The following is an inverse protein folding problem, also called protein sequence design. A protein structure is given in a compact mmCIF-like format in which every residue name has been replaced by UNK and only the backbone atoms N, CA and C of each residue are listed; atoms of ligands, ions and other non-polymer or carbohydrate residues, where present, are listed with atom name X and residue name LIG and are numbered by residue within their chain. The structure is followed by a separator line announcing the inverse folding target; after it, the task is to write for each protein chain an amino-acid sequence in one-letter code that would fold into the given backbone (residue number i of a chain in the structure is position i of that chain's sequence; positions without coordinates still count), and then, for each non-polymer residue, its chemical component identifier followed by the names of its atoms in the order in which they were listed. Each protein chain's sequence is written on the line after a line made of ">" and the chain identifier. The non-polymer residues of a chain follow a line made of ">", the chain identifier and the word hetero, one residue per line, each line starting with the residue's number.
data_IF_189581442647
#
_entry.id   IF_189581442647
#
_cell.length_a   1.000
_cell.length_b   1.000
_cell.length_c   1.000
_cell.angle_alpha   90.00
_cell.angle_beta   90.00
_cell.angle_gamma   90.00
#
_symmetry.space_group_name_H-M   'P 1'
#
loop_
_entity.id
_entity.type
_entity.pdbx_description
1 polymer ?
#
# COMPACT_ATOMS: atom_id res chain seq x y z
N UNK A 1 -3.24 -8.72 -8.55
CA UNK A 1 -4.50 -8.34 -9.76
C UNK A 1 -5.51 -8.27 -8.99
N UNK A 2 -6.30 -6.85 -9.05
CA UNK A 2 -7.79 -7.00 -8.90
C UNK A 2 -8.44 -6.28 -10.14
N UNK A 3 -9.82 -6.27 -10.60
CA UNK A 3 -10.08 -5.51 -11.07
C UNK A 3 -11.16 -4.42 -10.98
N UNK A 4 -10.48 -3.09 -10.93
CA UNK A 4 -11.42 -1.94 -10.35
C UNK A 4 -11.89 -0.90 -11.86
N UNK A 5 -12.87 -0.54 -11.90
CA UNK A 5 -13.53 0.06 -12.49
C UNK A 5 -13.48 -0.63 -13.83
N UNK A 6 -13.48 -1.80 -14.14
CA UNK A 6 -13.09 -2.32 -15.35
C UNK A 6 -11.52 -2.51 -15.78
N UNK A 7 -10.45 -2.27 -15.23
CA UNK A 7 -9.17 -1.80 -15.08
C UNK A 7 -8.24 -3.06 -14.17
N UNK A 8 -7.37 -3.27 -15.34
CA UNK A 8 -6.76 -4.10 -13.82
C UNK A 8 -5.55 -3.74 -12.80
N UNK A 9 -5.75 -3.69 -11.98
CA UNK A 9 -4.72 -2.86 -10.76
C UNK A 9 -4.79 -3.66 -9.72
N UNK A 10 -3.20 -3.44 -8.93
CA UNK A 10 -2.81 -4.20 -7.81
C UNK A 10 -3.33 -3.34 -6.51
N UNK A 11 -3.84 -4.08 -5.58
CA UNK A 11 -4.53 -3.86 -4.67
C UNK A 11 -3.54 -4.33 -3.36
N UNK A 12 -3.06 -3.06 -2.63
CA UNK A 12 -2.04 -2.78 -1.59
C UNK A 12 -2.87 -3.05 -0.30
N UNK A 13 -2.90 -3.98 0.51
CA UNK A 13 -3.40 -3.11 1.91
C UNK A 13 -2.57 -2.57 2.77
N UNK A 14 -3.36 -1.20 3.46
CA UNK A 14 -2.72 -0.28 4.01
C UNK A 14 -3.67 0.13 5.47
N UNK A 15 -3.27 0.02 6.52
CA UNK A 15 -3.57 0.49 8.07
C UNK A 15 -4.40 1.60 7.55
N UNK A 16 -5.86 1.63 8.69
CA UNK A 16 -6.85 2.36 8.14
C UNK A 16 -6.46 3.65 9.12
N UNK A 17 -6.17 5.21 9.05
CA UNK A 17 -5.88 6.17 9.33
C UNK A 17 -6.65 6.70 10.10
N UNK A 18 -7.65 5.72 11.06
CA UNK A 18 -8.51 6.77 12.02
C UNK A 18 -7.89 5.74 13.35
N UNK A 19 -6.85 4.87 12.95
CA UNK A 19 -6.25 3.82 14.01
C UNK A 19 -7.60 3.29 14.93
N UNK A 20 -8.29 2.88 14.03
CA UNK A 20 -9.27 1.65 14.98
C UNK A 20 -8.85 0.45 15.01
N UNK A 21 -7.73 0.50 13.97
CA UNK A 21 -7.21 -0.94 14.16
C UNK A 21 -5.96 -0.83 14.24
N UNK A 22 -5.30 -1.93 15.77
CA UNK A 22 -3.96 -2.14 16.32
C UNK A 22 -2.77 -2.94 15.47
N UNK A 23 -3.16 -3.27 14.87
CA UNK A 23 -2.68 -4.63 13.81
C UNK A 23 -1.57 -4.36 13.58
N UNK A 24 -1.42 -2.83 12.92
CA UNK A 24 -0.15 -2.09 12.61
C UNK A 24 0.72 -1.67 13.87
N UNK A 25 0.40 -1.74 15.23
CA UNK A 25 1.01 -2.16 16.69
C UNK A 25 1.64 -3.04 16.80
N UNK A 26 1.68 -4.34 16.31
CA UNK A 26 2.73 -5.46 16.47
C UNK A 26 3.55 -5.96 15.73
N UNK A 27 4.61 -6.35 16.12
CA UNK A 27 5.86 -6.76 15.46
C UNK A 27 5.42 -7.12 13.94
N UNK A 28 4.84 -8.30 13.62
CA UNK A 28 3.76 -8.65 12.59
C UNK A 28 3.20 -7.64 11.43
N UNK A 29 2.68 -6.73 12.25
CA UNK A 29 1.95 -5.88 11.18
C UNK A 29 2.46 -4.79 11.05
N UNK A 30 3.72 -4.34 11.58
CA UNK A 30 4.62 -3.50 11.57
C UNK A 30 5.23 -3.96 9.96
N UNK A 31 6.09 -4.74 10.32
CA UNK A 31 6.59 -5.96 9.25
C UNK A 31 5.92 -6.12 7.94
N UNK A 32 4.29 -6.27 7.59
CA UNK A 32 3.34 -6.12 6.84
C UNK A 32 3.34 -4.74 6.23
N UNK A 33 3.26 -3.53 7.14
CA UNK A 33 3.01 -2.22 6.66
C UNK A 33 4.46 -1.79 5.67
N UNK A 34 5.42 -2.43 6.51
CA UNK A 34 6.88 -1.79 5.39
C UNK A 34 6.81 -2.53 4.23
N UNK A 35 6.44 -3.75 4.74
CA UNK A 35 6.49 -4.92 3.07
C UNK A 35 5.46 -3.86 1.97
N UNK A 36 4.10 -3.23 2.06
CA UNK A 36 3.34 -2.97 1.40
C UNK A 36 3.82 -1.64 1.20
N UNK A 37 4.47 -0.63 2.05
CA UNK A 37 5.14 0.13 1.48
C UNK A 37 6.17 0.30 0.63
N UNK A 38 6.90 -0.88 0.72
CA UNK A 38 8.28 -0.99 0.01
C UNK A 38 7.32 -1.53 -1.58
N UNK A 39 6.47 -2.04 -1.54
CA UNK A 39 5.73 -2.25 -3.02
C UNK A 39 5.26 -1.46 -3.11
N UNK A 40 4.20 -0.48 -2.97
CA UNK A 40 4.04 0.69 -3.31
C UNK A 40 5.15 1.63 -3.63
N UNK A 41 6.21 2.17 -3.05
CA UNK A 41 7.13 2.70 -3.32
C UNK A 41 7.69 2.52 -4.97
N UNK A 42 7.92 0.77 -5.25
CA UNK A 42 8.62 0.72 -6.19
C UNK A 42 7.79 0.84 -7.35
N UNK A 43 6.40 0.51 -7.30
CA UNK A 43 5.23 0.40 -8.32
C UNK A 43 5.32 1.54 -9.27
N UNK A 44 5.51 1.11 -10.67
CA UNK A 44 5.80 2.44 -11.86
C UNK A 44 5.12 3.52 -11.90
N UNK A 45 3.71 3.54 -11.44
CA UNK A 45 2.83 4.72 -11.73
C UNK A 45 3.24 5.23 -10.65
N UNK A 46 3.45 4.84 -9.12
CA UNK A 46 4.14 5.03 -8.24
C UNK A 46 5.14 6.51 -8.27
N UNK A 47 5.81 5.91 -8.60
CA UNK A 47 7.44 6.52 -9.65
C UNK A 47 7.29 7.33 -10.35
N UNK A 48 6.23 7.34 -11.18
CA UNK A 48 5.95 8.47 -12.58
C UNK A 48 4.90 9.53 -11.36
N UNK A 49 4.37 9.23 -10.92
CA UNK A 49 3.76 10.45 -9.89
C UNK A 49 4.76 11.12 -9.05
N UNK A 50 5.67 11.03 -8.24
CA UNK A 50 6.86 11.25 -7.81
C UNK A 50 7.99 11.81 -8.41
N UNK A 51 7.89 11.59 -9.86
CA UNK A 51 8.99 12.08 -10.49
C UNK A 51 8.60 13.61 -11.25
N UNK A 52 7.48 13.62 -11.42
CA UNK A 52 5.91 14.75 -11.82
C UNK A 52 6.13 16.12 -10.66
N UNK A 53 6.45 15.24 -9.31
CA UNK A 53 6.04 17.09 -8.73
C UNK A 53 7.84 17.31 -7.95
#
# INVERSE_FOLDING_TARGET
>A
PVTYHGHRTDAIPLPHPSGASTWHRTEQGLALLESALTILQQHPAWQQICKAS
#
